data_IF_809128500183
#
_entry.id   IF_809128500183
#
_cell.length_a   1.000
_cell.length_b   1.000
_cell.length_c   1.000
_cell.angle_alpha   90.00
_cell.angle_beta   90.00
_cell.angle_gamma   90.00
#
_symmetry.space_group_name_H-M   'P 1'
#
loop_
_entity.id
_entity.type
_entity.pdbx_description
1 polymer ?
#
# COMPACT_ATOMS: atom_id res chain seq x y z
N UNK A 1 43.84 5.25 26.51
CA UNK A 1 42.92 4.47 25.79
C UNK A 1 41.60 5.09 25.37
N UNK A 2 41.76 5.66 24.10
CA UNK A 2 40.34 5.69 23.69
C UNK A 2 39.44 4.46 23.48
N UNK A 3 38.28 5.05 23.74
CA UNK A 3 37.50 3.36 23.41
C UNK A 3 37.18 3.85 22.32
N UNK A 4 37.05 2.22 21.09
CA UNK A 4 36.66 2.62 19.42
C UNK A 4 35.06 2.72 19.72
N UNK A 5 34.91 3.99 18.84
CA UNK A 5 33.56 4.62 18.48
C UNK A 5 32.79 3.40 17.53
N UNK A 6 32.01 2.76 18.29
CA UNK A 6 30.81 1.90 17.39
C UNK A 6 30.59 2.39 16.05
N UNK A 7 30.79 1.34 15.27
CA UNK A 7 30.17 2.60 13.70
C UNK A 7 28.57 2.57 13.92
N UNK A 8 28.43 3.27 13.52
CA UNK A 8 26.64 3.64 13.25
C UNK A 8 26.33 3.14 12.29
N UNK A 9 25.64 2.18 12.28
CA UNK A 9 24.95 0.56 11.38
C UNK A 9 23.74 1.57 11.51
N UNK A 10 23.95 2.47 10.15
CA UNK A 10 22.41 2.96 9.09
C UNK A 10 21.03 3.61 10.65
N UNK A 11 21.22 4.65 11.01
CA UNK A 11 19.93 5.21 11.81
C UNK A 11 18.55 5.48 10.73
N UNK A 12 18.12 4.74 10.98
CA UNK A 12 16.25 4.77 10.14
C UNK A 12 15.65 5.72 10.32
N UNK A 13 15.92 6.86 9.34
CA UNK A 13 15.38 8.10 8.97
C UNK A 13 13.97 7.93 9.34
N UNK A 14 12.86 7.09 8.91
CA UNK A 14 11.83 6.50 9.31
C UNK A 14 11.18 6.35 10.67
N UNK A 15 10.10 6.96 11.49
CA UNK A 15 9.66 6.36 12.64
C UNK A 15 8.41 5.46 11.73
N UNK A 16 7.74 4.21 12.71
CA UNK A 16 6.93 2.92 12.75
C UNK A 16 5.65 3.87 12.09
N UNK A 17 5.58 5.38 12.40
CA UNK A 17 3.85 5.81 12.26
C UNK A 17 4.35 6.58 10.74
N UNK A 18 5.29 6.61 10.51
CA UNK A 18 5.54 7.52 8.85
C UNK A 18 4.52 6.30 7.74
N UNK A 19 3.43 6.10 7.83
CA UNK A 19 2.49 5.78 6.67
C UNK A 19 2.75 6.08 5.72
N UNK A 20 3.28 4.65 4.79
CA UNK A 20 4.16 4.88 3.33
C UNK A 20 2.53 4.51 2.70
N UNK A 21 2.53 6.12 1.94
CA UNK A 21 1.38 7.06 0.91
C UNK A 21 1.23 5.53 -0.23
N UNK A 22 -0.01 5.44 -0.71
CA UNK A 22 -0.20 4.63 -1.92
C UNK A 22 0.24 5.12 -3.10
N UNK A 23 0.68 6.26 -2.80
CA UNK A 23 1.35 7.08 -3.90
C UNK A 23 3.06 6.68 -4.15
N UNK A 24 3.76 6.51 -2.96
CA UNK A 24 4.85 5.86 -2.24
C UNK A 24 4.78 4.63 -2.78
N UNK A 25 4.27 3.98 -2.44
CA UNK A 25 4.27 2.45 -2.76
C UNK A 25 4.21 2.22 -4.59
N UNK A 26 3.12 3.02 -5.29
CA UNK A 26 3.06 3.11 -6.87
C UNK A 26 4.55 3.50 -7.26
N UNK A 27 5.30 4.41 -6.67
CA UNK A 27 6.79 4.95 -7.03
C UNK A 27 7.39 3.90 -6.76
N UNK A 28 7.63 3.38 -5.92
CA UNK A 28 8.52 1.99 -5.82
C UNK A 28 8.31 1.18 -6.67
N UNK A 29 7.23 0.59 -7.04
CA UNK A 29 6.52 -0.65 -8.21
C UNK A 29 7.41 -0.23 -9.17
N UNK A 30 6.95 1.44 -9.77
CA UNK A 30 7.51 1.55 -11.22
C UNK A 30 9.07 1.90 -10.82
N UNK A 31 9.60 1.95 -10.22
CA UNK A 31 11.27 1.85 -9.84
C UNK A 31 12.00 0.63 -9.95
N UNK A 32 10.81 -0.26 -9.24
CA UNK A 32 11.47 -2.05 -9.43
C UNK A 32 11.33 -2.27 -10.70
N UNK A 33 10.06 -1.85 -11.61
CA UNK A 33 9.93 -2.55 -13.11
C UNK A 33 11.32 -2.12 -13.78
N UNK A 34 11.82 -0.88 -13.79
CA UNK A 34 12.97 -0.19 -14.39
C UNK A 34 14.10 -1.23 -14.08
N UNK A 35 14.28 -1.47 -12.78
CA UNK A 35 14.95 -2.10 -12.19
C UNK A 35 15.20 -3.55 -13.11
N UNK A 36 14.35 -4.14 -12.85
CA UNK A 36 13.90 -5.57 -13.86
C UNK A 36 14.28 -5.03 -15.20
N UNK A 37 14.02 -4.60 -15.95
CA UNK A 37 14.10 -3.96 -17.41
C UNK A 37 15.86 -3.51 -17.31
N UNK A 38 16.27 -3.13 -16.20
CA UNK A 38 17.90 -2.97 -16.46
C UNK A 38 19.12 -4.32 -16.38
N UNK A 39 18.32 -5.17 -15.18
CA UNK A 39 18.93 -5.55 -14.49
C UNK A 39 18.69 -7.26 -14.59
N UNK A 40 17.38 -7.78 -14.93
CA UNK A 40 16.49 -8.40 -15.18
C UNK A 40 16.32 -9.56 -14.06
N UNK A 41 16.63 -10.56 -14.05
CA UNK A 41 15.48 -11.35 -12.54
C UNK A 41 16.36 -11.79 -11.41
N UNK A 42 17.67 -10.21 -11.32
CA UNK A 42 17.70 -10.41 -9.98
C UNK A 42 16.96 -9.12 -9.04
N UNK A 43 16.29 -8.11 -9.51
CA UNK A 43 15.55 -7.32 -8.92
C UNK A 43 13.84 -8.00 -9.35
N UNK A 44 13.58 -9.31 -9.80
CA UNK A 44 12.24 -9.91 -10.01
C UNK A 44 11.38 -10.05 -8.57
N UNK A 45 12.12 -10.61 -7.46
CA UNK A 45 11.39 -10.92 -6.45
C UNK A 45 11.05 -9.75 -5.69
N UNK A 46 12.24 -8.45 -5.71
CA UNK A 46 10.73 -6.73 -5.65
C UNK A 46 10.05 -6.40 -6.34
N UNK A 47 10.03 -6.54 -7.49
CA UNK A 47 8.99 -6.48 -7.80
C UNK A 47 8.05 -7.20 -7.67
N UNK A 48 7.86 -8.43 -7.56
CA UNK A 48 6.34 -9.40 -7.69
C UNK A 48 6.32 -8.69 -6.08
N UNK A 49 6.71 -8.51 -5.07
CA UNK A 49 6.49 -8.37 -3.84
C UNK A 49 5.77 -6.65 -3.54
N UNK A 50 6.30 -6.00 -4.42
CA UNK A 50 5.44 -4.59 -4.59
C UNK A 50 3.88 -4.68 -5.60
N UNK A 51 4.31 -5.70 -6.34
CA UNK A 51 3.06 -5.87 -7.37
C UNK A 51 1.83 -6.41 -6.73
N UNK A 52 2.19 -7.54 -5.47
CA UNK A 52 1.16 -8.20 -4.53
C UNK A 52 0.74 -6.72 -4.01
N UNK A 53 1.53 -5.98 -3.24
CA UNK A 53 0.88 -5.30 -1.88
C UNK A 53 0.13 -3.70 -2.75
N UNK A 54 0.71 -3.60 -4.11
CA UNK A 54 -0.32 -2.47 -5.09
C UNK A 54 -1.88 -3.37 -5.12
N UNK A 55 -2.09 -4.73 -5.65
CA UNK A 55 -2.81 -5.17 -6.01
C UNK A 55 -3.54 -4.99 -4.76
N UNK A 56 -3.39 -5.65 -3.71
CA UNK A 56 -3.79 -5.86 -2.26
C UNK A 56 -4.73 -4.32 -2.19
N UNK A 57 -3.75 -3.58 -1.63
CA UNK A 57 -4.53 -1.88 -1.54
C UNK A 57 -5.80 -1.72 -2.74
N UNK A 58 -5.17 -1.63 -3.85
CA UNK A 58 -6.33 -1.53 -4.50
C UNK A 58 -7.75 -2.43 -4.62
N UNK A 59 -7.56 -3.68 -3.88
CA UNK A 59 -8.80 -4.18 -3.80
C UNK A 59 -9.41 -3.98 -2.43
N UNK A 60 -8.43 -3.62 -1.86
CA UNK A 60 -9.05 -2.87 -0.19
C UNK A 60 -10.09 -1.82 -0.56
N UNK A 61 -9.31 -0.96 -1.54
CA UNK A 61 -10.07 0.42 -1.49
C UNK A 61 -11.25 -0.01 -2.08
N UNK A 62 -11.40 -0.57 -3.33
CA UNK A 62 -12.46 -0.93 -4.38
C UNK A 62 -13.76 -2.17 -3.16
N UNK A 63 -12.98 -2.73 -2.58
CA UNK A 63 -14.17 -3.48 -0.91
C UNK A 63 -14.96 -1.83 -0.37
N UNK A 64 -13.81 -1.14 0.33
CA UNK A 64 -14.34 -0.05 0.88
C UNK A 64 -15.46 1.09 0.25
N UNK A 65 -15.07 1.17 -0.89
CA UNK A 65 -15.96 1.72 -1.65
C UNK A 65 -17.16 1.21 -2.19
N UNK A 66 -17.42 -0.07 -2.51
CA UNK A 66 -18.12 -1.11 -2.56
C UNK A 66 -19.25 -1.14 -1.01
N UNK A 67 -18.55 -1.41 -0.19
CA UNK A 67 -19.50 -0.98 1.41
C UNK A 67 -19.85 -0.05 1.54
N UNK A 68 -19.27 1.21 1.06
CA UNK A 68 -19.82 2.59 1.01
C UNK A 68 -21.19 2.73 0.91
N UNK A 69 -20.99 2.43 -0.53
CA UNK A 69 -22.35 2.30 -1.83
C UNK A 69 -23.48 1.35 -1.13
N UNK A 70 -23.19 0.55 -1.16
CA UNK A 70 -24.19 -0.10 -0.29
C UNK A 70 -24.61 0.45 0.61
N UNK A 71 -23.98 0.56 2.15
CA UNK A 71 -24.56 1.64 3.24
C UNK A 71 -25.84 2.85 2.49
N UNK A 72 -25.04 3.38 1.56
CA UNK A 72 -25.94 4.96 1.08
C UNK A 72 -27.25 4.20 0.41
N UNK A 73 -27.25 3.10 -0.22
CA UNK A 73 -28.71 2.55 -1.40
C UNK A 73 -29.31 2.10 -0.12
N UNK A 74 -28.91 1.87 1.26
CA UNK A 74 -29.81 1.34 2.15
C UNK A 74 -30.27 2.65 3.17
N UNK A 75 -29.73 3.57 2.72
CA UNK A 75 -30.44 5.10 3.76
C UNK A 75 -31.08 5.65 2.85
N UNK A 76 -30.89 5.58 1.66
CA UNK A 76 -31.98 6.03 0.18
C UNK A 76 -33.41 5.21 0.14
N UNK A 77 -33.61 4.12 0.83
CA UNK A 77 -34.37 3.37 0.37
C UNK A 77 -35.95 4.00 1.84
N UNK A 78 -36.43 4.87 1.47
CA UNK A 78 -37.94 5.00 2.39
C UNK A 78 -38.45 3.30 3.11
N UNK A 79 -39.16 3.39 3.96
CA UNK A 79 -40.00 2.50 4.54
C UNK A 79 -41.23 2.84 4.22
N UNK A 80 -41.70 2.95 2.93
CA UNK A 80 -42.54 2.68 2.94
C UNK A 80 -43.52 1.22 2.47
N UNK A 81 -43.43 0.33 3.48
CA UNK A 81 -44.82 -0.93 3.47
C UNK A 81 -44.91 -0.92 5.12
N UNK A 82 -45.63 -0.11 4.96
CA UNK A 82 -46.66 -0.82 6.29
C UNK A 82 -47.83 0.24 5.81
N UNK A 83 -49.04 -0.52 5.70
CA UNK A 83 -50.61 -0.64 5.09
C UNK A 83 -50.91 -0.97 4.05
N UNK A 84 -51.05 -2.34 3.29
CA UNK A 84 -52.51 -2.28 3.28
C UNK A 84 -52.79 -3.85 4.03
#
# INVERSE_FOLDING_TARGET
METPKKPVLYTRKYTKDDDISFDDLRTAYRRAARLVDTHGKDYLPVFERLERELQERQHEEALLARAKEVARQRKTRPQNSLKQ
#
